data_IF_453043759305
#
_entry.id   IF_453043759305
#
_cell.length_a   1.000
_cell.length_b   1.000
_cell.length_c   1.000
_cell.angle_alpha   90.00
_cell.angle_beta   90.00
_cell.angle_gamma   90.00
#
_symmetry.space_group_name_H-M   'P 1'
#
loop_
_entity.id
_entity.type
_entity.pdbx_description
1 polymer ?
#
# COMPACT_ATOMS: atom_id res chain seq x y z
N UNK A 1 11.94 45.24 -47.39
CA UNK A 1 12.26 43.47 -47.34
C UNK A 1 11.57 42.56 -47.42
N UNK A 2 11.97 41.38 -48.64
CA UNK A 2 11.37 40.77 -49.24
C UNK A 2 9.83 39.70 -48.59
N UNK A 3 8.41 39.84 -49.03
CA UNK A 3 7.23 39.27 -48.71
C UNK A 3 7.91 37.53 -48.04
N UNK A 4 8.56 37.35 -48.44
CA UNK A 4 9.33 35.67 -48.05
C UNK A 4 9.72 35.75 -46.53
N UNK A 5 10.47 36.94 -46.10
CA UNK A 5 10.81 37.33 -45.07
C UNK A 5 10.03 37.71 -43.91
N UNK A 6 9.11 38.13 -44.37
CA UNK A 6 7.67 38.50 -43.40
C UNK A 6 7.08 37.33 -42.95
N UNK A 7 6.74 36.14 -43.85
CA UNK A 7 6.14 35.06 -43.98
C UNK A 7 6.90 34.26 -43.07
N UNK A 8 8.34 33.82 -43.03
CA UNK A 8 8.92 33.53 -42.38
C UNK A 8 9.30 34.04 -41.16
N UNK A 9 9.12 34.98 -40.79
CA UNK A 9 8.71 35.71 -39.65
C UNK A 9 7.72 35.65 -38.44
N UNK A 10 6.98 35.61 -39.49
CA UNK A 10 5.86 35.57 -38.91
C UNK A 10 5.33 33.60 -38.20
N UNK A 11 6.09 33.05 -39.27
CA UNK A 11 5.54 31.58 -38.79
C UNK A 11 6.35 31.12 -37.31
N UNK A 12 7.94 32.05 -37.53
CA UNK A 12 8.94 31.45 -36.54
C UNK A 12 7.79 32.21 -34.78
N UNK A 13 7.67 33.63 -34.75
CA UNK A 13 6.68 34.45 -33.71
C UNK A 13 5.44 33.39 -33.72
N UNK A 14 4.86 32.78 -34.59
CA UNK A 14 3.72 32.24 -34.17
C UNK A 14 4.13 30.82 -33.59
N UNK A 15 5.06 30.11 -33.61
CA UNK A 15 5.33 29.27 -32.88
C UNK A 15 6.49 29.41 -31.64
N UNK A 16 7.02 29.84 -31.55
CA UNK A 16 7.45 30.77 -30.60
C UNK A 16 6.40 31.07 -29.78
N UNK A 17 5.42 31.74 -29.92
CA UNK A 17 4.09 31.61 -28.86
C UNK A 17 3.44 30.62 -28.58
N UNK A 18 2.81 29.73 -29.07
CA UNK A 18 3.13 28.31 -28.74
C UNK A 18 3.27 27.50 -27.96
N UNK A 19 4.97 27.43 -28.09
CA UNK A 19 6.12 27.18 -27.16
C UNK A 19 5.88 27.63 -25.76
N UNK A 20 5.46 28.81 -26.05
CA UNK A 20 5.28 30.09 -24.57
C UNK A 20 3.93 29.56 -24.20
N UNK A 21 3.12 29.48 -24.36
CA UNK A 21 1.98 29.23 -24.40
C UNK A 21 1.54 27.44 -23.84
N UNK A 22 1.89 26.62 -24.31
CA UNK A 22 2.83 25.38 -23.76
C UNK A 22 3.18 24.99 -22.23
N UNK A 23 4.30 25.63 -22.28
CA UNK A 23 5.26 25.66 -21.49
C UNK A 23 4.62 26.61 -20.10
N UNK A 24 3.50 27.61 -20.39
CA UNK A 24 2.86 28.54 -19.32
C UNK A 24 1.92 26.92 -18.33
N UNK A 25 1.20 26.87 -19.84
CA UNK A 25 0.06 25.44 -19.62
C UNK A 25 0.72 24.42 -18.85
N UNK A 26 1.84 23.88 -18.85
CA UNK A 26 2.67 22.62 -17.99
C UNK A 26 2.63 23.03 -17.02
N UNK A 27 3.51 24.27 -16.71
CA UNK A 27 4.01 24.68 -15.85
C UNK A 27 2.41 25.57 -14.56
N UNK A 28 1.13 25.48 -15.25
CA UNK A 28 -0.15 25.61 -14.29
C UNK A 28 -0.72 24.49 -14.07
N UNK A 29 -0.28 23.43 -14.33
CA UNK A 29 -0.65 21.75 -13.92
C UNK A 29 0.33 21.48 -13.16
N UNK A 30 0.86 21.82 -12.73
CA UNK A 30 1.62 21.96 -10.83
C UNK A 30 1.10 21.98 -9.80
N UNK A 31 -0.11 21.27 -9.11
CA UNK A 31 -0.93 21.58 -7.95
C UNK A 31 0.25 22.25 -7.24
N UNK A 32 0.81 22.92 -6.24
CA UNK A 32 1.44 23.16 -5.28
C UNK A 32 0.32 24.44 -4.53
N UNK A 33 0.13 23.63 -3.33
CA UNK A 33 -0.67 24.87 -2.35
C UNK A 33 -2.28 25.29 -2.81
N UNK A 34 -3.37 25.35 -1.90
CA UNK A 34 -3.83 25.50 -0.32
C UNK A 34 -4.63 24.35 -0.18
N UNK A 35 -4.43 23.34 0.85
CA UNK A 35 -5.73 23.18 1.96
C UNK A 35 -5.82 24.21 2.45
N UNK A 36 -6.78 24.79 2.80
CA UNK A 36 -7.06 25.93 4.05
C UNK A 36 -8.75 26.08 3.63
N UNK A 37 -9.90 25.69 3.75
CA UNK A 37 -11.12 26.45 4.26
C UNK A 37 -11.26 26.71 5.51
N UNK A 38 -11.60 27.17 6.24
CA UNK A 38 -12.01 27.40 7.81
C UNK A 38 -12.88 27.11 8.26
N UNK A 39 -13.62 26.61 9.70
CA UNK A 39 -14.15 25.69 10.22
C UNK A 39 -15.55 26.54 10.74
N UNK A 40 -16.68 26.01 10.33
CA UNK A 40 -18.13 26.92 10.96
C UNK A 40 -17.99 27.00 12.50
N UNK A 41 -19.11 28.11 12.95
CA UNK A 41 -18.98 28.00 14.78
C UNK A 41 -18.97 27.35 15.07
N UNK A 42 -19.10 27.28 16.51
CA UNK A 42 -19.37 26.38 17.86
C UNK A 42 -20.40 26.54 18.19
N UNK A 43 -20.94 25.49 18.25
CA UNK A 43 -22.24 25.42 19.26
C UNK A 43 -21.67 25.01 21.23
N UNK A 44 -22.18 25.08 22.24
CA UNK A 44 -21.64 25.18 23.28
C UNK A 44 -22.30 23.64 23.80
N UNK A 45 -21.88 22.69 24.76
CA UNK A 45 -22.37 21.26 24.66
C UNK A 45 -23.79 21.64 25.81
N UNK A 46 -24.90 21.06 25.88
CA UNK A 46 -25.86 20.52 27.01
C UNK A 46 -25.04 19.33 27.66
N UNK A 47 -25.47 19.54 28.30
CA UNK A 47 -25.34 18.65 29.74
C UNK A 47 -26.64 17.27 29.46
N UNK A 48 -26.55 15.81 29.63
CA UNK A 48 -27.35 15.19 30.21
C UNK A 48 -26.63 13.92 30.15
N UNK A 49 -26.31 13.46 31.59
CA UNK A 49 -27.08 12.27 32.18
C UNK A 49 -26.78 10.66 31.95
N UNK A 50 -26.22 10.16 32.43
CA UNK A 50 -26.14 8.76 32.47
C UNK A 50 -27.31 8.08 32.15
N UNK A 51 -27.29 6.68 31.66
CA UNK A 51 -28.32 5.53 31.70
C UNK A 51 -27.28 4.55 32.21
N UNK A 52 -27.23 4.05 33.33
CA UNK A 52 -26.81 2.73 33.30
C UNK A 52 -27.43 1.75 32.14
N UNK A 53 -26.48 0.99 31.91
CA UNK A 53 -27.20 -0.64 30.70
C UNK A 53 -26.00 -1.54 30.53
N UNK A 54 -26.17 -2.35 30.92
CA UNK A 54 -24.99 -3.13 30.59
C UNK A 54 -24.23 -3.64 29.49
N UNK A 55 -22.79 -3.02 30.11
CA UNK A 55 -21.80 -3.12 29.20
C UNK A 55 -21.12 -4.55 28.64
N UNK A 56 -21.52 -5.12 27.00
CA UNK A 56 -20.99 -6.39 27.18
C UNK A 56 -19.26 -5.47 27.07
N UNK A 57 -18.59 -6.52 27.30
CA UNK A 57 -17.44 -6.38 27.79
C UNK A 57 -16.18 -6.00 26.38
N UNK A 58 -16.09 -4.96 26.49
CA UNK A 58 -15.02 -4.36 25.13
C UNK A 58 -13.53 -5.72 25.12
N UNK A 59 -13.01 -6.11 26.32
CA UNK A 59 -11.50 -7.13 26.49
C UNK A 59 -12.08 -8.57 25.81
N UNK A 60 -13.52 -8.55 24.96
CA UNK A 60 -13.49 -9.93 24.28
C UNK A 60 -12.90 -9.97 22.90
N UNK A 61 -12.36 -8.16 22.83
CA UNK A 61 -12.16 -7.94 21.32
C UNK A 61 -10.24 -8.43 20.97
N UNK A 62 -9.64 -8.34 21.88
CA UNK A 62 -8.52 -9.19 22.23
C UNK A 62 -8.49 -10.20 22.65
N UNK A 63 -8.65 -10.90 22.81
CA UNK A 63 -8.37 -12.53 23.60
C UNK A 63 -7.01 -12.94 23.07
N UNK A 64 -6.05 -12.80 24.55
CA UNK A 64 -5.13 -13.62 24.48
C UNK A 64 -4.88 -14.92 24.54
N UNK A 65 -3.66 -15.05 23.31
CA UNK A 65 -3.61 -16.81 22.88
C UNK A 65 -3.04 -17.46 24.46
N UNK A 66 -3.77 -17.69 25.30
CA UNK A 66 -3.47 -18.54 26.70
C UNK A 66 -4.06 -19.09 26.25
N UNK A 67 -3.72 -20.65 25.60
CA UNK A 67 -4.97 -21.94 25.88
C UNK A 67 -5.01 -22.10 24.31
N UNK A 68 -4.02 -22.38 22.97
CA UNK A 68 -3.81 -23.37 22.01
C UNK A 68 -2.91 -24.15 22.11
N UNK A 69 -2.87 -25.02 22.60
CA UNK A 69 -1.80 -26.22 22.40
C UNK A 69 -0.84 -26.18 21.42
N UNK A 70 0.57 -26.21 21.46
CA UNK A 70 1.39 -26.05 20.26
C UNK A 70 1.34 -27.12 19.40
N UNK A 71 1.06 -26.99 18.37
CA UNK A 71 0.34 -28.13 17.12
C UNK A 71 1.88 -28.46 17.23
N UNK A 72 1.70 -30.26 16.97
CA UNK A 72 2.95 -30.83 16.18
C UNK A 72 3.37 -30.88 15.22
N UNK A 73 5.32 -30.79 14.87
CA UNK A 73 5.36 -30.61 13.99
C UNK A 73 4.82 -31.48 12.56
N UNK A 74 4.09 -31.55 12.10
CA UNK A 74 3.23 -31.84 10.90
C UNK A 74 3.85 -31.38 9.97
N UNK A 75 5.13 -32.17 9.10
CA UNK A 75 5.65 -31.11 7.93
C UNK A 75 3.89 -30.53 7.01
N UNK A 76 4.10 -29.41 7.30
CA UNK A 76 3.08 -28.50 6.77
C UNK A 76 3.16 -28.40 5.17
N UNK A 77 2.98 -29.17 3.71
CA UNK A 77 2.95 -29.03 2.94
C UNK A 77 2.05 -27.49 2.74
N UNK A 78 2.12 -26.52 2.62
CA UNK A 78 1.78 -25.58 2.68
C UNK A 78 1.22 -25.77 1.05
N UNK A 79 0.33 -24.88 0.88
CA UNK A 79 -0.32 -24.49 -0.69
C UNK A 79 0.99 -24.22 -1.43
N UNK A 80 1.10 -25.33 -2.47
CA UNK A 80 2.16 -24.97 -3.71
C UNK A 80 1.72 -23.72 -4.81
N UNK A 81 0.60 -23.43 -4.91
CA UNK A 81 -0.05 -22.38 -5.52
C UNK A 81 -0.67 -21.37 -4.58
N UNK A 82 -1.18 -20.05 -5.29
CA UNK A 82 -2.13 -19.31 -4.65
C UNK A 82 -3.81 -19.81 -5.15
N UNK A 83 -4.28 -20.27 -3.95
CA UNK A 83 -5.88 -21.09 -4.53
C UNK A 83 -7.14 -20.25 -4.18
N UNK A 84 -6.64 -18.94 -3.67
CA UNK A 84 -7.69 -18.22 -3.81
C UNK A 84 -7.95 -17.66 -5.18
N UNK A 85 -8.85 -18.49 -6.12
CA UNK A 85 -9.73 -18.04 -6.80
C UNK A 85 -11.11 -17.13 -6.89
N UNK A 86 -12.01 -16.86 -5.68
CA UNK A 86 -12.99 -16.10 -5.62
C UNK A 86 -13.07 -15.64 -4.66
N UNK A 87 -13.50 -14.00 -4.14
CA UNK A 87 -14.05 -14.25 -2.77
C UNK A 87 -15.15 -13.76 -2.33
N UNK A 88 -15.88 -14.46 -1.81
CA UNK A 88 -17.20 -14.35 -1.75
C UNK A 88 -17.02 -13.67 -0.27
N UNK A 89 -17.34 -12.23 -0.24
CA UNK A 89 -17.46 -10.85 0.54
C UNK A 89 -17.83 -10.42 0.75
N UNK A 90 -19.32 -11.18 1.60
CA UNK A 90 -20.46 -10.40 1.99
C UNK A 90 -20.11 -9.01 3.33
N UNK A 91 -21.15 -8.51 3.66
CA UNK A 91 -21.40 -7.17 4.49
C UNK A 91 -21.45 -8.10 5.95
N UNK A 92 -20.78 -8.28 6.59
CA UNK A 92 -21.53 -8.42 7.87
C UNK A 92 -22.07 -7.49 8.44
N UNK A 93 -23.54 -7.41 8.61
CA UNK A 93 -24.11 -6.82 9.36
C UNK A 93 -24.21 -6.45 10.52
N UNK A 94 -24.09 -7.43 11.14
CA UNK A 94 -24.39 -7.84 13.00
C UNK A 94 -23.79 -6.74 13.98
N UNK A 95 -23.14 -5.46 13.01
CA UNK A 95 -22.62 -4.36 14.19
C UNK A 95 -23.57 -3.25 13.09
N UNK A 96 -24.14 -3.20 12.23
CA UNK A 96 -24.92 -2.32 11.80
C UNK A 96 -26.04 -1.25 12.61
N UNK A 97 -26.62 -1.78 13.81
CA UNK A 97 -27.91 -1.96 14.55
C UNK A 97 -27.21 -1.55 16.17
N UNK A 98 -25.60 -0.71 16.04
CA UNK A 98 -25.12 -0.60 17.17
C UNK A 98 -25.38 0.73 16.99
N UNK A 99 -25.51 1.77 17.96
CA UNK A 99 -24.95 2.97 17.89
C UNK A 99 -23.97 3.44 18.18
N UNK A 100 -23.01 3.05 18.56
CA UNK A 100 -21.26 3.14 18.97
C UNK A 100 -21.12 3.06 16.81
N UNK A 101 -21.79 2.10 16.23
CA UNK A 101 -20.73 1.68 15.06
C UNK A 101 -21.49 2.92 14.01
N UNK A 102 -22.85 3.53 14.38
CA UNK A 102 -23.49 4.34 13.34
C UNK A 102 -23.06 5.81 13.31
N UNK A 103 -22.01 5.94 14.80
CA UNK A 103 -21.17 7.13 14.94
C UNK A 103 -19.70 7.12 14.51
N UNK A 104 -19.42 5.64 13.81
CA UNK A 104 -17.96 6.33 12.99
C UNK A 104 -18.15 6.87 11.64
N UNK A 105 -16.91 6.93 11.34
CA UNK A 105 -16.86 7.38 10.00
C UNK A 105 -16.88 6.51 9.18
N UNK A 106 -17.23 6.80 7.90
CA UNK A 106 -17.46 6.02 6.79
C UNK A 106 -16.59 4.92 6.53
N UNK A 107 -15.18 5.46 6.21
CA UNK A 107 -14.13 4.26 6.09
C UNK A 107 -13.67 3.51 7.50
N UNK A 108 -13.93 3.95 8.90
CA UNK A 108 -14.22 2.71 9.72
C UNK A 108 -15.50 1.33 9.84
N UNK A 109 -16.66 2.47 9.18
CA UNK A 109 -17.91 1.49 9.02
C UNK A 109 -17.55 0.36 8.07
N UNK A 110 -16.89 1.05 7.15
CA UNK A 110 -16.51 -0.15 5.45
C UNK A 110 -15.63 -1.57 6.17
N UNK A 111 -14.85 -0.82 6.84
CA UNK A 111 -13.64 -1.55 7.72
C UNK A 111 -14.10 -2.47 8.63
N UNK A 112 -15.10 -2.26 9.69
CA UNK A 112 -15.64 -3.44 10.27
C UNK A 112 -16.58 -4.30 9.99
N UNK A 113 -17.20 -3.47 8.65
CA UNK A 113 -18.07 -4.76 7.55
C UNK A 113 -17.40 -5.96 6.89
N UNK A 114 -16.41 -5.44 6.65
CA UNK A 114 -15.50 -6.43 5.83
C UNK A 114 -14.36 -7.23 6.19
N UNK A 115 -13.78 -6.81 7.53
CA UNK A 115 -12.73 -7.12 7.96
C UNK A 115 -12.51 -8.96 8.22
N UNK A 116 -13.29 -9.63 8.39
CA UNK A 116 -13.41 -10.93 7.59
C UNK A 116 -13.10 -11.53 6.38
N UNK A 117 -13.25 -10.41 5.00
CA UNK A 117 -12.72 -10.74 4.37
C UNK A 117 -11.46 -10.55 4.18
N UNK A 118 -10.39 -11.69 4.67
CA UNK A 118 -8.68 -11.55 4.39
C UNK A 118 -8.11 -11.70 3.08
N UNK A 119 -8.70 -12.59 2.03
CA UNK A 119 -7.71 -13.02 0.66
C UNK A 119 -8.69 -12.90 -0.75
N UNK A 120 -7.68 -12.36 -1.11
CA UNK A 120 -7.95 -12.19 -2.78
C UNK A 120 -7.73 -12.82 -4.06
N UNK A 121 -8.28 -12.76 -5.64
CA UNK A 121 -7.93 -13.64 -5.90
C UNK A 121 -6.62 -12.57 -6.85
N UNK A 122 -5.93 -12.85 -7.11
CA UNK A 122 -4.47 -12.58 -7.89
C UNK A 122 -5.07 -12.05 -9.76
N UNK A 123 -4.39 -11.24 -9.67
CA UNK A 123 -4.94 -10.58 -11.08
C UNK A 123 -3.98 -10.56 -11.91
N UNK A 124 -2.39 -10.45 -11.48
CA UNK A 124 -1.34 -10.17 -12.20
C UNK A 124 0.05 -11.21 -10.78
N UNK A 125 0.59 -12.30 -11.36
CA UNK A 125 1.40 -13.01 -10.56
C UNK A 125 2.76 -13.41 -11.45
N UNK A 126 4.22 -13.25 -10.96
CA UNK A 126 5.26 -13.16 -10.81
C UNK A 126 5.91 -14.34 -10.22
N UNK A 127 5.55 -15.78 -10.42
CA UNK A 127 6.83 -16.80 -9.45
C UNK A 127 7.82 -17.12 -10.21
N UNK A 128 8.27 -16.10 -11.45
CA UNK A 128 9.89 -16.84 -11.63
C UNK A 128 10.36 -15.52 -11.19
N UNK A 129 9.76 -14.44 -10.57
CA UNK A 129 10.95 -13.84 -10.05
C UNK A 129 11.49 -14.15 -8.91
N UNK A 130 11.39 -15.06 -8.00
CA UNK A 130 11.74 -15.90 -7.21
C UNK A 130 12.75 -17.36 -7.67
N UNK A 131 12.65 -17.44 -9.42
CA UNK A 131 13.96 -18.46 -9.24
C UNK A 131 15.11 -18.54 -8.85
N UNK A 132 15.39 -19.17 -8.82
CA UNK A 132 17.37 -19.35 -8.76
C UNK A 132 17.13 -18.64 -7.46
N UNK A 133 18.68 -18.14 -7.27
CA UNK A 133 19.22 -18.11 -5.81
C UNK A 133 19.03 -16.47 -5.65
N UNK A 134 17.82 -15.76 -4.73
CA UNK A 134 17.53 -14.53 -4.55
C UNK A 134 18.25 -13.89 -3.16
N UNK A 135 19.18 -13.19 -3.50
CA UNK A 135 20.21 -12.43 -2.37
C UNK A 135 18.87 -11.18 -1.45
N UNK A 136 18.05 -10.47 -2.45
CA UNK A 136 16.91 -9.40 -1.72
C UNK A 136 16.07 -9.46 -2.71
N UNK A 137 15.36 -9.33 -2.47
CA UNK A 137 13.77 -8.95 -3.00
C UNK A 137 13.39 -7.92 -1.90
N UNK A 138 13.66 -6.35 -3.28
CA UNK A 138 13.19 -5.27 -2.91
C UNK A 138 11.63 -5.68 -3.51
N UNK A 139 10.94 -5.11 -2.10
CA UNK A 139 9.36 -4.92 -2.66
C UNK A 139 8.95 -3.75 -1.99
N UNK A 140 8.08 -2.95 -2.83
CA UNK A 140 7.20 -1.67 -3.16
C UNK A 140 5.94 -2.08 -2.86
N UNK A 141 5.19 -0.93 -1.89
CA UNK A 141 3.52 -1.01 -1.66
C UNK A 141 3.48 0.46 -2.99
N UNK A 142 2.89 0.12 -3.52
CA UNK A 142 2.35 1.17 -4.93
C UNK A 142 0.64 0.96 -4.95
N UNK A 143 0.32 2.18 -5.96
CA UNK A 143 -1.02 2.18 -6.48
C UNK A 143 -0.63 2.31 -7.96
N UNK A 144 -1.95 2.10 -8.47
CA UNK A 144 -2.17 1.47 -9.76
C UNK A 144 -2.03 2.72 -10.74
N UNK A 145 -1.92 3.95 -9.90
CA UNK A 145 -2.00 5.57 -11.10
C UNK A 145 -0.37 5.90 -10.36
N UNK A 146 0.96 5.60 -9.68
CA UNK A 146 1.89 5.84 -9.31
C UNK A 146 2.51 4.98 -10.38
N UNK A 147 2.80 5.16 -11.93
CA UNK A 147 3.72 4.35 -12.69
C UNK A 147 4.95 5.20 -12.93
N UNK A 148 4.84 6.78 -12.63
CA UNK A 148 5.91 7.35 -12.90
C UNK A 148 7.15 6.87 -11.19
N UNK A 149 6.26 6.68 -10.55
CA UNK A 149 7.17 6.62 -9.20
C UNK A 149 7.52 5.01 -9.37
N UNK A 150 7.02 4.35 -10.06
CA UNK A 150 7.50 2.64 -9.96
C UNK A 150 9.00 2.69 -10.96
N UNK A 151 8.41 3.60 -12.29
CA UNK A 151 9.46 3.67 -13.25
C UNK A 151 10.82 4.45 -12.67
N UNK A 152 10.54 5.51 -11.74
CA UNK A 152 11.93 5.74 -10.85
C UNK A 152 12.77 4.68 -10.00
N UNK A 153 11.84 4.15 -9.73
CA UNK A 153 12.42 3.29 -9.00
C UNK A 153 13.27 2.12 -9.38
N UNK A 154 12.89 1.99 -10.56
CA UNK A 154 13.17 1.09 -11.94
C UNK A 154 14.99 1.32 -11.96
N UNK A 155 14.49 3.19 -12.31
CA UNK A 155 15.94 3.66 -13.01
C UNK A 155 16.88 3.37 -12.13
N UNK A 156 16.84 3.81 -10.39
CA UNK A 156 17.58 4.00 -9.91
C UNK A 156 17.77 2.63 -8.53
N UNK A 157 16.77 3.09 -7.51
CA UNK A 157 17.27 1.90 -6.54
C UNK A 157 16.73 0.54 -6.36
N UNK A 158 15.63 0.84 -7.25
CA UNK A 158 15.21 -0.56 -7.60
C UNK A 158 15.75 -1.50 -8.70
N UNK A 159 16.67 -1.19 -9.10
CA UNK A 159 17.40 -1.34 -10.20
C UNK A 159 17.71 -2.63 -10.06
N UNK A 160 17.65 -3.74 -10.36
CA UNK A 160 17.55 -5.48 -10.87
C UNK A 160 19.20 -6.41 -10.98
N UNK A 161 20.03 -6.67 -10.19
CA UNK A 161 21.13 -7.16 -10.60
C UNK A 161 21.34 -8.45 -9.77
N UNK A 162 22.80 -9.27 -10.68
CA UNK A 162 23.26 -10.25 -10.43
C UNK A 162 24.29 -10.30 -9.38
N UNK A 163 24.32 -10.41 -8.49
CA UNK A 163 25.62 -10.16 -7.14
C UNK A 163 26.69 -11.02 -7.59
N UNK A 164 26.66 -12.57 -8.88
CA UNK A 164 27.53 -13.05 -9.12
C UNK A 164 27.19 -14.58 -7.93
N UNK A 165 27.89 -14.87 -7.09
CA UNK A 165 28.13 -16.30 -6.26
C UNK A 165 26.83 -15.71 -5.16
N UNK A 166 26.37 -14.59 -4.90
CA UNK A 166 25.78 -14.50 -3.97
C UNK A 166 24.20 -14.67 -4.01
N UNK A 167 24.00 -14.81 -5.15
CA UNK A 167 22.50 -14.48 -5.71
C UNK A 167 22.32 -12.85 -6.31
N UNK A 168 20.82 -13.22 -6.39
CA UNK A 168 20.31 -11.64 -7.76
C UNK A 168 19.49 -10.57 -6.75
N UNK A 169 19.27 -9.18 -6.84
CA UNK A 169 18.60 -8.53 -6.34
C UNK A 169 17.52 -8.63 -7.39
N UNK A 170 16.09 -8.71 -7.01
CA UNK A 170 15.22 -8.02 -7.60
C UNK A 170 13.58 -7.75 -6.91
N UNK A 171 13.46 -7.32 -7.79
CA UNK A 171 11.87 -6.22 -7.36
C UNK A 171 10.65 -6.54 -7.76
N UNK A 172 9.96 -6.04 -6.97
CA UNK A 172 8.19 -6.44 -6.70
C UNK A 172 7.71 -5.36 -6.56
N UNK A 173 6.51 -4.64 -7.26
CA UNK A 173 5.82 -4.18 -6.89
C UNK A 173 4.22 -4.56 -6.46
N UNK A 174 4.14 -4.11 -5.12
CA UNK A 174 2.63 -4.57 -4.66
C UNK A 174 1.46 -3.78 -4.68
N UNK A 175 0.09 -4.25 -5.75
CA UNK A 175 -1.24 -3.23 -5.96
C UNK A 175 -2.26 -3.77 -5.49
N UNK A 176 -3.32 -2.98 -5.31
CA UNK A 176 -4.39 -3.60 -5.39
C UNK A 176 -5.03 -2.81 -6.86
N UNK A 177 -6.46 -3.12 -6.63
CA UNK A 177 -7.74 -2.47 -7.47
C UNK A 177 -7.41 -1.13 -7.34
N UNK A 178 -7.43 -0.06 -8.51
CA UNK A 178 -7.95 1.51 -8.37
C UNK A 178 -9.15 1.99 -7.54
N UNK A 179 -8.77 2.64 -6.40
CA UNK A 179 -9.75 3.58 -5.59
C UNK A 179 -11.27 4.09 -5.94
N UNK A 180 -11.21 4.63 -7.17
CA UNK A 180 -12.51 4.76 -8.32
C UNK A 180 -13.11 3.97 -9.25
N UNK A 181 -14.21 3.83 -8.86
CA UNK A 181 -14.45 2.95 -10.14
C UNK A 181 -14.73 2.63 -11.71
N UNK A 182 -14.99 4.75 -11.37
CA UNK A 182 -15.34 4.98 -13.14
C UNK A 182 -13.24 4.59 -13.77
N UNK A 183 -12.76 5.09 -13.40
CA UNK A 183 -11.11 4.61 -13.94
C UNK A 183 -10.18 3.54 -13.37
N UNK A 184 -11.09 2.36 -12.85
CA UNK A 184 -10.51 0.97 -12.74
C UNK A 184 -10.26 0.61 -14.04
N UNK A 185 -11.25 0.44 -14.83
CA UNK A 185 -10.72 -0.31 -16.36
C UNK A 185 -9.43 0.75 -16.82
N UNK A 186 -9.65 1.62 -17.11
CA UNK A 186 -8.36 2.55 -17.91
C UNK A 186 -7.20 2.12 -17.58
N UNK A 187 -7.20 2.45 -16.08
CA UNK A 187 -5.66 2.06 -15.65
C UNK A 187 -5.43 1.04 -15.50
N UNK A 188 -6.60 -0.56 -15.26
CA UNK A 188 -6.10 -1.61 -15.04
C UNK A 188 -5.80 -1.82 -16.75
N UNK A 189 -5.99 -1.64 -17.70
CA UNK A 189 -5.13 -1.22 -19.18
C UNK A 189 -4.12 -1.14 -19.07
N UNK A 190 -3.79 0.44 -18.61
CA UNK A 190 -2.32 0.54 -18.59
C UNK A 190 -1.34 -0.05 -17.54
N UNK A 191 -1.84 -0.97 -16.73
CA UNK A 191 -0.92 -1.75 -15.38
C UNK A 191 -0.64 -2.69 -16.14
N UNK A 192 -1.36 -3.75 -17.15
CA UNK A 192 -1.27 -4.38 -18.06
C UNK A 192 -0.35 -4.10 -19.02
N UNK A 193 -0.06 -3.08 -19.85
CA UNK A 193 0.63 -3.06 -20.46
C UNK A 193 2.10 -2.72 -19.97
N UNK A 194 1.94 -2.04 -18.58
CA UNK A 194 3.37 -2.15 -17.58
C UNK A 194 3.73 -3.45 -17.13
N UNK A 195 3.20 -4.34 -16.80
CA UNK A 195 3.49 -5.52 -16.51
C UNK A 195 4.14 -6.12 -17.42
N UNK A 196 3.32 -6.36 -18.76
CA UNK A 196 4.37 -7.04 -20.04
C UNK A 196 5.27 -6.71 -20.43
N UNK A 197 5.43 -5.35 -20.12
CA UNK A 197 7.10 -4.68 -20.34
C UNK A 197 8.31 -4.96 -19.18
N UNK A 198 7.47 -5.26 -18.10
CA UNK A 198 8.46 -5.40 -16.48
C UNK A 198 8.35 -6.61 -16.01
N UNK A 199 7.44 -7.02 -15.77
CA UNK A 199 7.00 -8.69 -15.32
C UNK A 199 7.38 -8.43 -13.75
N UNK A 200 7.31 -7.42 -13.14
CA UNK A 200 7.13 -7.31 -11.69
C UNK A 200 6.25 -6.42 -10.75
N UNK A 201 5.23 -6.81 -11.45
CA UNK A 201 3.44 -6.22 -10.68
C UNK A 201 2.83 -7.31 -10.11
N UNK A 202 3.00 -7.63 -8.89
CA UNK A 202 1.98 -8.20 -7.94
C UNK A 202 0.77 -7.62 -7.78
N UNK A 203 -0.48 -7.72 -8.14
CA UNK A 203 -2.17 -7.28 -7.86
C UNK A 203 -2.86 -8.28 -7.38
N UNK A 204 -3.58 -7.83 -6.49
CA UNK A 204 -4.69 -8.26 -5.89
C UNK A 204 -6.00 -7.67 -6.19
N UNK A 205 -7.07 -8.58 -6.66
CA UNK A 205 -8.13 -7.91 -6.45
C UNK A 205 -9.01 -7.35 -5.07
N UNK A 206 -8.22 -6.65 -4.52
CA UNK A 206 -8.87 -5.65 -2.91
C UNK A 206 -8.98 -4.12 -3.53
N UNK A 207 -10.29 -3.18 -3.22
CA UNK A 207 -9.63 -2.19 -3.13
C UNK A 207 -8.53 -1.33 -2.57
N UNK A 208 -7.57 -1.06 -3.45
CA UNK A 208 -6.36 -0.30 -2.90
C UNK A 208 -6.53 1.32 -1.84
N UNK A 209 -6.31 1.02 -0.41
CA UNK A 209 -6.92 2.15 0.63
C UNK A 209 -5.84 1.94 1.32
N UNK A 210 -5.31 3.37 2.26
CA UNK A 210 -4.94 3.58 3.30
C UNK A 210 -5.27 2.50 4.06
N UNK A 211 -6.42 1.82 4.47
CA UNK A 211 -7.24 1.06 5.31
C UNK A 211 -6.52 0.03 4.65
N UNK A 212 -6.61 -1.20 3.64
CA UNK A 212 -6.34 -1.71 3.46
C UNK A 212 -4.95 -2.26 2.83
N UNK A 213 -4.09 -1.40 3.50
CA UNK A 213 -2.04 -1.57 3.18
C UNK A 213 -2.14 -2.79 4.21
N UNK A 214 -2.48 -3.58 5.13
CA UNK A 214 -2.76 -4.50 6.34
C UNK A 214 -3.39 -5.92 4.92
N UNK A 215 -4.13 -5.77 4.42
CA UNK A 215 -4.14 -6.68 3.19
C UNK A 215 -3.81 -6.62 2.63
N UNK A 216 -2.83 -5.70 1.91
CA UNK A 216 -1.19 -5.94 0.89
C UNK A 216 -0.63 -6.33 1.13
N UNK A 217 -0.24 -6.61 2.74
CA UNK A 217 0.79 -7.40 3.40
C UNK A 217 0.59 -8.35 3.66
N UNK A 218 -0.86 -9.09 4.23
CA UNK A 218 -1.22 -10.74 4.33
C UNK A 218 -1.29 -11.16 3.03
N UNK A 219 -1.55 -10.73 1.58
CA UNK A 219 -1.37 -11.29 0.02
C UNK A 219 0.11 -11.20 0.30
N UNK A 220 0.68 -10.15 0.15
CA UNK A 220 2.68 -10.30 -0.01
C UNK A 220 2.81 -11.64 1.12
N UNK A 221 2.64 -11.46 2.02
CA UNK A 221 3.62 -12.83 3.09
C UNK A 221 2.77 -13.66 2.74
N UNK A 222 1.81 -14.08 2.30
CA UNK A 222 1.26 -15.92 1.95
C UNK A 222 1.65 -16.12 0.30
N UNK A 223 1.80 -15.00 -0.58
CA UNK A 223 2.45 -15.40 -1.63
C UNK A 223 3.85 -15.42 -1.70
N UNK A 224 4.69 -14.84 -0.93
CA UNK A 224 5.83 -15.12 -0.48
C UNK A 224 6.36 -16.24 -0.01
N UNK A 225 5.84 -16.58 1.38
CA UNK A 225 6.21 -18.06 1.61
C UNK A 225 5.49 -19.31 0.55
N UNK A 226 4.64 -19.01 -0.60
CA UNK A 226 4.27 -19.89 -1.46
C UNK A 226 5.50 -19.92 -2.35
N UNK A 227 5.54 -18.99 -3.21
CA UNK A 227 6.71 -18.74 -4.28
C UNK A 227 8.23 -18.30 -4.30
N UNK A 228 8.32 -17.86 -2.82
CA UNK A 228 9.91 -17.31 -2.78
C UNK A 228 10.50 -17.89 -1.56
N UNK A 229 10.39 -19.02 -1.31
CA UNK A 229 11.21 -19.94 0.66
C UNK A 229 12.59 -19.57 0.63
N UNK A 230 13.20 -19.36 -0.76
CA UNK A 230 14.46 -19.58 -0.46
C UNK A 230 15.34 -17.86 -0.44
N UNK A 231 14.23 -17.31 -1.00
CA UNK A 231 14.88 -15.48 -0.52
C UNK A 231 15.33 -15.52 0.47
N UNK A 232 16.94 -14.64 0.90
CA UNK A 232 17.68 -14.69 2.27
C UNK A 232 17.19 -13.39 2.58
N UNK A 233 17.24 -12.17 1.67
CA UNK A 233 16.52 -10.95 2.85
C UNK A 233 15.33 -10.14 2.07
N UNK A 234 14.22 -9.66 2.66
CA UNK A 234 13.45 -8.62 2.33
C UNK A 234 13.52 -7.38 2.43
N UNK A 235 13.97 -6.34 1.42
CA UNK A 235 13.36 -4.81 1.74
C UNK A 235 12.31 -4.56 1.62
N UNK A 236 11.12 -4.08 2.43
CA UNK A 236 9.99 -3.50 2.19
C UNK A 236 9.79 -1.98 2.45
N UNK A 237 9.35 -1.20 0.92
CA UNK A 237 9.23 0.00 1.34
C UNK A 237 7.96 0.72 0.63
N UNK A 238 7.63 2.07 0.98
CA UNK A 238 6.79 2.66 -0.03
C UNK A 238 7.25 3.25 -1.55
N UNK A 239 6.51 3.73 -2.09
CA UNK A 239 6.89 4.27 -3.56
C UNK A 239 7.42 5.95 -3.61
N UNK A 240 7.61 6.39 -1.91
CA UNK A 240 7.73 7.67 -2.06
C UNK A 240 8.85 7.68 -1.31
N UNK A 241 10.03 7.38 -1.16
CA UNK A 241 11.17 6.61 -0.36
C UNK A 241 12.47 6.67 -1.43
N UNK A 242 13.61 7.11 -0.82
CA UNK A 242 14.22 6.73 -1.55
C UNK A 242 15.80 5.96 -0.88
N UNK A 243 16.46 4.88 -1.08
CA UNK A 243 17.07 4.03 -0.64
C UNK A 243 18.22 3.85 -0.92
N UNK A 244 19.07 4.01 -0.43
CA UNK A 244 20.61 3.46 -1.10
C UNK A 244 20.85 2.10 -1.07
N UNK A 245 20.88 1.55 -2.17
CA UNK A 245 20.85 0.28 -2.49
C UNK A 245 22.71 -0.55 -1.72
N UNK A 246 24.00 0.16 -2.29
CA UNK A 246 25.29 0.02 -1.95
C UNK A 246 25.33 -0.20 -0.39
N UNK A 247 24.54 0.88 0.41
CA UNK A 247 24.14 1.08 1.83
C UNK A 247 23.27 -0.42 2.46
N UNK A 248 22.73 -0.86 1.76
CA UNK A 248 21.80 -1.84 2.21
C UNK A 248 22.47 -3.38 2.04
N UNK A 249 23.06 -2.92 0.70
CA UNK A 249 23.65 -4.52 0.84
C UNK A 249 25.41 -4.38 1.18
N UNK A 250 25.96 -3.49 2.19
CA UNK A 250 26.61 -3.44 2.78
C UNK A 250 26.45 -3.87 4.26
N UNK A 251 24.98 -3.46 5.02
CA UNK A 251 24.68 -3.41 5.95
C UNK A 251 24.12 -5.23 6.18
N UNK A 252 23.37 -6.03 5.15
CA UNK A 252 22.91 -7.42 4.92
C UNK A 252 24.67 -8.26 4.76
N UNK A 253 25.72 -7.87 4.07
CA UNK A 253 26.71 -8.42 3.90
C UNK A 253 27.25 -9.15 4.98
N UNK A 254 26.87 -8.40 6.41
CA UNK A 254 27.64 -9.13 7.74
C UNK A 254 26.30 -9.54 8.64
N UNK A 255 25.24 -10.11 7.98
CA UNK A 255 24.17 -10.92 8.77
C UNK A 255 24.10 -11.93 7.91
N UNK A 256 23.73 -12.96 8.81
CA UNK A 256 22.99 -14.42 8.18
C UNK A 256 21.27 -14.44 7.75
N UNK A 257 21.25 -15.03 6.50
CA UNK A 257 19.53 -15.12 6.89
C UNK A 257 18.86 -16.44 7.69
N UNK A 258 19.60 -16.63 8.71
CA UNK A 258 18.88 -17.54 9.63
C UNK A 258 18.95 -16.72 11.12
N UNK A 259 19.37 -15.28 11.05
CA UNK A 259 18.85 -14.25 12.10
C UNK A 259 18.00 -13.64 12.00
N UNK A 260 16.70 -13.95 12.98
CA UNK A 260 15.71 -13.39 13.12
C UNK A 260 15.39 -11.67 13.00
N UNK A 261 16.35 -11.63 11.69
CA UNK A 261 16.23 -10.13 11.51
C UNK A 261 14.90 -8.85 10.98
N UNK A 262 14.89 -8.01 11.80
CA UNK A 262 13.84 -7.55 11.37
C UNK A 262 14.33 -5.58 11.55
N UNK A 263 14.53 -4.85 10.98
CA UNK A 263 15.54 -3.61 11.42
C UNK A 263 14.50 -2.56 10.37
N UNK A 264 14.78 -1.69 10.84
CA UNK A 264 13.73 0.00 10.62
C UNK A 264 14.23 1.06 11.64
N UNK A 265 13.41 2.08 11.13
CA UNK A 265 12.97 3.00 12.23
C UNK A 265 11.75 2.03 13.23
N UNK A 266 11.95 1.56 14.16
CA UNK A 266 11.20 1.01 15.45
C UNK A 266 10.75 2.01 16.43
N UNK A 267 9.31 2.25 16.30
CA UNK A 267 8.58 3.22 17.23
C UNK A 267 8.28 2.44 18.80
N UNK A 268 9.03 2.48 19.64
CA UNK A 268 8.56 1.95 20.83
C UNK A 268 7.49 2.35 21.97
N UNK A 269 6.71 2.27 22.41
CA UNK A 269 5.37 2.88 23.21
C UNK A 269 4.51 3.77 22.67
N UNK A 270 4.36 3.43 21.25
CA UNK A 270 3.49 4.56 20.48
C UNK A 270 1.89 4.50 20.49
N UNK A 271 1.26 5.44 20.44
CA UNK A 271 0.23 5.33 21.35
C UNK A 271 -0.54 5.54 20.36
N UNK A 272 -1.73 5.03 19.94
CA UNK A 272 -3.02 5.38 18.84
C UNK A 272 -3.15 6.54 18.94
N UNK A 273 -3.34 7.76 18.12
CA UNK A 273 -3.71 8.65 18.08
C UNK A 273 -5.23 9.28 17.84
N UNK A 274 -5.52 9.69 18.87
CA UNK A 274 -7.16 10.16 18.83
C UNK A 274 -7.76 11.41 18.49
N UNK A 275 -6.46 11.98 17.93
CA UNK A 275 -7.10 13.77 17.06
C UNK A 275 -7.33 12.98 15.57
N UNK A 276 -9.02 13.45 15.97
CA UNK A 276 -9.66 13.40 14.47
C UNK A 276 -9.14 13.60 13.09
N UNK A 277 -8.84 14.55 12.85
CA UNK A 277 -7.73 15.53 11.85
C UNK A 277 -6.61 14.83 11.48
N UNK A 278 -6.02 13.92 12.15
CA UNK A 278 -4.71 13.44 11.75
C UNK A 278 -4.85 11.78 11.08
N UNK A 279 -4.32 11.64 9.76
CA UNK A 279 -4.30 10.51 9.07
C UNK A 279 -4.04 9.11 9.69
N UNK A 280 -3.82 8.96 11.10
CA UNK A 280 -3.48 7.69 11.72
C UNK A 280 -4.82 7.80 12.78
N UNK A 281 -5.34 8.20 12.76
CA UNK A 281 -6.61 8.42 13.65
C UNK A 281 -7.27 6.72 14.03
N UNK A 282 -7.15 6.36 15.25
CA UNK A 282 -7.51 5.60 15.60
C UNK A 282 -9.45 5.49 16.70
N UNK A 283 -10.34 5.34 16.31
CA UNK A 283 -11.38 5.80 17.71
C UNK A 283 -11.26 4.35 18.93
N UNK A 284 -11.46 4.89 19.86
CA UNK A 284 -11.34 4.24 21.44
C UNK A 284 -12.38 2.97 21.29
N UNK A 285 -13.29 2.88 20.56
CA UNK A 285 -13.90 1.57 19.89
C UNK A 285 -13.37 0.75 19.01
N UNK A 286 -12.78 1.30 18.41
CA UNK A 286 -11.61 -0.34 17.42
C UNK A 286 -10.49 -0.71 18.78
N UNK A 287 -9.76 0.63 19.22
CA UNK A 287 -8.83 0.21 20.03
C UNK A 287 -8.67 0.54 21.08
N UNK A 288 -9.16 0.10 22.47
CA UNK A 288 -9.11 0.79 23.69
C UNK A 288 -7.70 0.81 24.42
N UNK A 289 -6.85 0.52 24.25
CA UNK A 289 -5.76 0.58 25.09
C UNK A 289 -4.84 1.52 24.76
N UNK A 290 -3.85 1.96 26.04
CA UNK A 290 -3.21 3.44 25.82
C UNK A 290 -1.77 3.34 24.61
N UNK A 291 -1.58 2.17 24.47
CA UNK A 291 -0.23 1.82 23.48
C UNK A 291 -0.67 1.09 22.91
N UNK A 292 0.26 0.66 21.54
CA UNK A 292 0.45 -0.77 20.79
C UNK A 292 0.88 -1.17 21.87
#
# INVERSE_FOLDING_TARGET
>A
MSLWKKTVYKSVCLSLALLVAVTVFQRSLTPHQFLQEPPPPTREPQKAQNPSGHLVNPNSFWKNPKDVAAPTPMARRGPQTWDVSTTNCSANVNLTHQPWFQGLEPHFRQFLTYRHCRYFPMLLNHPEKCRGTVYLLVVVKSVITQHDRREAIRQTWGLEQELGSRGAVRTLFLLGTASKQEERAHYQQLLAYEDRLYGDILQWDFLDSFFNLTLKEIHFLKWFDIYCPHVQFIFKGDDDVFVNPTNLLEFLADRQPQEDLFVGDVLQHARPIRKKDNKYYIPGVLYSKPSY
#
